data_IF_468829492945
#
_entry.id   IF_468829492945
#
_cell.length_a   1.000
_cell.length_b   1.000
_cell.length_c   1.000
_cell.angle_alpha   90.00
_cell.angle_beta   90.00
_cell.angle_gamma   90.00
#
_symmetry.space_group_name_H-M   'P 1'
#
loop_
_entity.id
_entity.type
_entity.pdbx_description
1 polymer ?
#
# COMPACT_ATOMS: atom_id res chain seq x y z
N UNK A 1 -16.66 56.59 -51.17
CA UNK A 1 -17.02 55.35 -51.20
C UNK A 1 -14.92 54.61 -50.56
N UNK A 2 -13.98 55.34 -50.66
CA UNK A 2 -12.61 55.11 -49.94
C UNK A 2 -12.81 54.61 -48.76
N UNK A 3 -13.75 55.27 -47.84
CA UNK A 3 -13.93 55.00 -46.23
C UNK A 3 -14.48 53.93 -46.06
N UNK A 4 -15.45 53.51 -46.86
CA UNK A 4 -16.31 52.24 -46.47
C UNK A 4 -15.75 51.29 -46.73
N UNK A 5 -14.80 50.80 -47.39
CA UNK A 5 -13.86 49.43 -47.67
C UNK A 5 -12.88 49.74 -46.63
N UNK A 6 -12.00 50.21 -45.62
CA UNK A 6 -11.64 50.59 -44.36
C UNK A 6 -12.53 50.19 -43.59
N UNK A 7 -13.37 49.94 -43.08
CA UNK A 7 -14.19 50.17 -42.01
C UNK A 7 -14.44 48.35 -42.35
N UNK A 8 -14.85 48.25 -43.26
CA UNK A 8 -15.28 46.49 -44.01
C UNK A 8 -13.90 46.05 -42.98
N UNK A 9 -12.67 46.37 -44.30
CA UNK A 9 -11.52 45.38 -43.55
C UNK A 9 -10.79 45.27 -42.52
N UNK A 10 -11.49 45.71 -41.30
CA UNK A 10 -11.46 46.21 -40.08
C UNK A 10 -12.50 45.34 -39.26
N UNK A 11 -13.62 44.83 -39.55
CA UNK A 11 -14.27 43.85 -39.50
C UNK A 11 -14.41 42.42 -40.13
N UNK A 12 -13.48 42.75 -41.05
CA UNK A 12 -12.96 40.91 -41.53
C UNK A 12 -11.88 40.52 -40.89
N UNK A 13 -11.25 40.82 -40.08
CA UNK A 13 -10.06 40.11 -39.37
C UNK A 13 -10.03 39.37 -37.62
N UNK A 14 -11.19 39.20 -37.64
CA UNK A 14 -11.73 38.66 -36.08
C UNK A 14 -12.57 37.55 -36.76
N UNK A 15 -12.70 37.05 -37.57
CA UNK A 15 -13.31 36.22 -37.75
C UNK A 15 -12.27 34.72 -37.81
N UNK A 16 -11.85 34.45 -36.53
CA UNK A 16 -11.58 32.63 -36.07
C UNK A 16 -12.58 31.96 -36.09
N UNK A 17 -12.60 31.74 -37.54
CA UNK A 17 -13.49 30.33 -37.48
C UNK A 17 -12.76 29.31 -36.94
N UNK A 18 -13.12 28.93 -35.58
CA UNK A 18 -13.12 27.86 -35.20
C UNK A 18 -14.08 27.23 -35.21
N UNK A 19 -14.12 26.12 -36.48
CA UNK A 19 -14.69 25.24 -36.49
C UNK A 19 -13.50 23.95 -36.13
N UNK A 20 -12.98 23.68 -35.29
CA UNK A 20 -12.45 23.18 -34.11
C UNK A 20 -13.08 23.68 -33.02
N UNK A 21 -13.39 22.06 -32.06
CA UNK A 21 -14.15 22.47 -30.37
C UNK A 21 -12.91 23.49 -29.98
N UNK A 22 -12.84 24.13 -29.67
CA UNK A 22 -12.38 25.31 -28.65
C UNK A 22 -13.09 24.38 -27.04
N UNK A 23 -12.09 23.90 -26.81
CA UNK A 23 -11.97 23.07 -25.62
C UNK A 23 -11.77 24.26 -24.88
N UNK A 24 -12.87 24.81 -24.10
CA UNK A 24 -13.39 25.75 -22.87
C UNK A 24 -12.47 25.08 -21.68
N UNK A 25 -11.17 25.37 -21.65
CA UNK A 25 -10.13 25.48 -20.68
C UNK A 25 -9.36 26.71 -19.96
N UNK A 26 -9.06 26.48 -18.48
CA UNK A 26 -7.92 27.37 -17.24
C UNK A 26 -6.59 26.70 -17.42
N UNK A 27 -5.37 26.59 -18.16
CA UNK A 27 -4.16 26.65 -17.61
C UNK A 27 -3.36 26.98 -16.79
N UNK A 28 -2.81 27.05 -16.09
CA UNK A 28 -2.25 27.55 -14.71
C UNK A 28 -0.63 27.35 -14.43
N UNK A 29 0.43 27.73 -14.70
CA UNK A 29 2.08 27.39 -14.23
C UNK A 29 1.85 28.21 -13.16
N UNK A 30 2.32 26.98 -12.01
CA UNK A 30 2.42 27.53 -11.07
C UNK A 30 4.02 27.70 -10.42
N UNK A 31 4.51 28.38 -9.95
CA UNK A 31 6.30 28.51 -9.22
C UNK A 31 6.01 27.73 -8.17
N UNK A 32 5.59 28.44 -7.11
CA UNK A 32 5.31 27.76 -5.82
C UNK A 32 3.67 27.74 -5.19
N UNK A 33 3.22 27.50 -4.74
CA UNK A 33 2.10 27.33 -3.95
C UNK A 33 2.20 26.53 -2.74
N UNK A 34 2.01 27.73 -1.83
CA UNK A 34 1.98 26.95 -0.31
C UNK A 34 0.52 27.03 0.67
N UNK A 35 0.77 26.40 1.62
CA UNK A 35 -0.74 26.06 2.28
C UNK A 35 -0.50 26.06 3.89
N UNK A 36 -0.79 26.50 4.93
CA UNK A 36 -0.71 26.45 6.12
C UNK A 36 -2.29 26.49 6.96
N UNK A 37 -3.12 25.91 7.80
CA UNK A 37 -4.35 25.79 8.20
C UNK A 37 -3.47 26.82 9.10
N UNK A 38 -4.33 27.86 9.52
CA UNK A 38 -4.42 28.81 10.35
C UNK A 38 -5.47 28.62 11.82
N UNK A 39 -4.94 29.11 12.78
CA UNK A 39 -5.99 28.73 14.03
C UNK A 39 -6.63 30.31 14.19
N UNK A 40 -5.95 31.36 13.54
CA UNK A 40 -6.72 32.42 13.09
C UNK A 40 -7.48 32.97 11.90
N UNK A 41 -8.71 32.65 11.45
CA UNK A 41 -9.55 32.84 10.65
C UNK A 41 -9.28 34.19 9.78
N UNK A 42 -8.82 34.95 9.52
CA UNK A 42 -8.10 35.66 9.03
C UNK A 42 -6.46 36.16 8.60
N UNK A 43 -5.63 35.06 9.16
CA UNK A 43 -4.76 35.29 9.23
C UNK A 43 -4.34 34.63 7.71
N UNK A 44 -3.15 35.60 6.96
CA UNK A 44 -2.40 34.66 5.60
C UNK A 44 -2.42 33.23 6.11
N UNK A 45 -2.93 32.47 5.16
CA UNK A 45 -3.11 31.01 5.21
C UNK A 45 -1.81 30.43 4.30
N UNK A 46 -1.27 31.13 3.60
CA UNK A 46 -0.24 30.76 2.73
C UNK A 46 0.18 31.78 1.18
N UNK A 47 0.55 31.12 0.34
CA UNK A 47 0.99 32.31 -0.85
C UNK A 47 0.68 31.30 -1.96
N UNK A 48 0.21 32.05 -3.13
CA UNK A 48 0.59 31.59 -4.72
C UNK A 48 0.88 32.56 -5.16
N UNK A 49 2.13 32.04 -6.17
CA UNK A 49 2.98 32.30 -6.94
C UNK A 49 2.77 31.62 -8.74
N UNK A 50 2.30 32.37 -9.42
CA UNK A 50 2.23 31.78 -10.96
C UNK A 50 2.78 32.40 -12.03
N UNK A 51 3.57 31.51 -13.07
CA UNK A 51 3.92 32.31 -14.07
C UNK A 51 3.13 32.77 -15.08
N UNK A 52 2.21 32.15 -15.40
CA UNK A 52 1.21 32.71 -16.16
C UNK A 52 -0.50 32.07 -16.10
N UNK A 53 -1.13 32.25 -16.58
CA UNK A 53 -2.30 31.52 -16.70
C UNK A 53 -2.80 31.93 -18.43
N UNK A 54 -3.63 30.66 -18.53
CA UNK A 54 -4.25 30.92 -20.33
C UNK A 54 -5.65 30.55 -19.88
N UNK A 55 -6.64 31.31 -20.05
CA UNK A 55 -7.72 30.93 -20.54
C UNK A 55 -8.78 30.66 -21.74
N UNK A 56 -9.21 30.01 -22.55
CA UNK A 56 -9.49 29.75 -23.69
C UNK A 56 -10.96 29.59 -23.51
N UNK A 57 -11.86 30.26 -24.16
CA UNK A 57 -13.29 30.05 -24.12
C UNK A 57 -14.07 30.21 -25.34
N UNK A 58 -15.08 29.47 -25.73
CA UNK A 58 -15.95 29.65 -27.02
C UNK A 58 -15.71 31.37 -27.97
N UNK A 59 -15.68 32.46 -27.31
CA UNK A 59 -15.45 33.46 -27.64
C UNK A 59 -14.46 34.23 -26.88
N UNK A 60 -14.00 33.94 -25.75
CA UNK A 60 -12.72 34.46 -25.42
C UNK A 60 -11.79 33.75 -25.21
N UNK A 61 -10.42 34.35 -25.45
CA UNK A 61 -9.05 34.14 -25.11
C UNK A 61 -8.07 34.93 -23.97
N UNK A 62 -8.16 34.96 -22.96
CA UNK A 62 -7.05 35.34 -21.97
C UNK A 62 -5.37 34.92 -21.53
N UNK A 63 -4.93 35.59 -21.68
CA UNK A 63 -3.16 35.03 -21.51
C UNK A 63 -2.32 36.43 -20.85
N UNK A 64 -2.07 35.71 -19.47
CA UNK A 64 -1.91 36.52 -18.53
C UNK A 64 -0.08 36.22 -17.95
N UNK A 65 0.96 36.92 -18.04
CA UNK A 65 2.09 36.37 -17.24
C UNK A 65 2.40 37.35 -16.40
N UNK A 66 2.48 36.83 -15.22
CA UNK A 66 3.19 37.27 -14.10
C UNK A 66 4.72 37.45 -13.96
N UNK A 67 5.69 38.11 -14.74
CA UNK A 67 7.18 38.62 -14.97
C UNK A 67 7.45 39.23 -14.03
N UNK A 68 6.23 40.36 -13.21
CA UNK A 68 7.04 41.30 -12.47
C UNK A 68 6.53 40.93 -11.13
N UNK A 69 6.37 40.05 -10.67
CA UNK A 69 5.51 39.23 -9.31
C UNK A 69 4.22 40.24 -9.21
N UNK A 70 3.68 40.97 -10.02
CA UNK A 70 2.52 41.29 -9.50
C UNK A 70 1.31 40.98 -9.15
N UNK A 71 0.92 39.98 -9.47
CA UNK A 71 0.33 38.88 -8.84
C UNK A 71 0.83 38.00 -8.52
N UNK A 72 1.54 37.89 -7.49
CA UNK A 72 1.32 37.02 -6.11
C UNK A 72 1.15 37.17 -5.37
N UNK A 73 -0.04 36.14 -4.63
CA UNK A 73 -1.53 36.47 -4.23
C UNK A 73 -0.76 35.57 -2.62
N UNK A 74 -1.34 36.49 -1.83
CA UNK A 74 -1.38 36.29 -0.07
C UNK A 74 -2.98 35.14 -0.16
N UNK A 75 -2.75 33.74 0.34
CA UNK A 75 -3.95 32.88 0.34
C UNK A 75 -4.79 33.21 1.65
N UNK A 76 -6.11 33.08 2.11
CA UNK A 76 -6.73 33.13 3.30
C UNK A 76 -7.86 31.48 3.00
N UNK A 77 -8.26 31.00 4.29
CA UNK A 77 -9.15 29.86 4.26
C UNK A 77 -10.03 30.39 5.16
N UNK A 78 -11.71 30.80 5.02
CA UNK A 78 -12.40 30.96 5.65
C UNK A 78 -14.00 30.33 5.76
N UNK A 79 -14.39 29.84 6.49
CA UNK A 79 -15.65 29.12 6.45
C UNK A 79 -16.13 28.33 4.73
N UNK A 80 -14.57 27.87 4.12
CA UNK A 80 -14.94 27.06 2.82
C UNK A 80 -14.69 28.06 1.84
N UNK A 81 -14.53 29.14 2.13
CA UNK A 81 -14.43 30.29 0.95
C UNK A 81 -12.24 30.41 0.82
N UNK A 82 -11.62 30.26 0.05
CA UNK A 82 -10.12 30.18 -0.78
C UNK A 82 -10.17 31.48 -1.10
N UNK A 83 -9.65 32.26 -0.51
CA UNK A 83 -9.41 33.93 -0.75
C UNK A 83 -8.07 33.73 -1.29
N UNK A 84 -7.94 34.65 -2.35
CA UNK A 84 -6.29 35.06 -3.14
C UNK A 84 -6.33 36.43 -3.11
N UNK A 85 -5.49 37.27 -3.02
CA UNK A 85 -5.15 38.68 -2.63
C UNK A 85 -3.31 39.01 -3.17
N UNK A 86 -3.86 39.41 -4.35
CA UNK A 86 -2.37 40.23 -4.93
C UNK A 86 -2.76 41.79 -4.91
N UNK A 87 -1.53 42.60 -5.17
CA UNK A 87 -1.57 43.89 -5.21
C UNK A 87 -3.22 44.52 -6.40
N UNK A 88 -3.40 44.02 -6.99
CA UNK A 88 -4.09 44.63 -8.36
C UNK A 88 -5.46 43.80 -8.72
N UNK A 89 -5.23 42.71 -7.29
CA UNK A 89 -6.54 41.78 -7.94
C UNK A 89 -7.04 40.62 -6.49
N UNK A 90 -8.41 40.68 -6.39
CA UNK A 90 -8.49 39.26 -5.49
C UNK A 90 -9.27 38.60 -6.12
N UNK A 91 -9.26 37.12 -6.00
CA UNK A 91 -10.17 36.06 -6.11
C UNK A 91 -10.73 35.21 -4.73
N UNK A 92 -12.21 35.05 -4.74
CA UNK A 92 -12.28 33.90 -3.73
C UNK A 92 -12.80 32.89 -4.80
N UNK A 93 -12.77 31.44 -4.00
CA UNK A 93 -13.33 30.58 -4.38
C UNK A 93 -14.03 29.77 -3.66
N UNK A 94 -15.24 29.65 -3.59
CA UNK A 94 -16.22 29.06 -2.54
C UNK A 94 -16.16 27.67 -2.85
N UNK A 95 -15.20 26.95 -2.21
CA UNK A 95 -14.99 25.25 -2.37
C UNK A 95 -16.29 24.54 -1.52
N UNK A 96 -17.06 25.46 -0.78
CA UNK A 96 -18.03 24.67 -0.41
C UNK A 96 -18.20 24.29 1.31
N UNK A 97 -18.89 24.11 2.32
CA UNK A 97 -18.44 23.34 3.88
C UNK A 97 -17.94 22.56 3.96
N UNK A 98 -18.50 21.65 3.26
CA UNK A 98 -18.13 19.36 3.20
C UNK A 98 -17.14 19.33 2.13
N UNK A 99 -16.62 19.94 2.00
CA UNK A 99 -15.37 19.67 1.26
C UNK A 99 -13.64 19.10 1.87
N UNK A 100 -13.32 17.94 1.14
CA UNK A 100 -11.97 17.42 1.77
C UNK A 100 -11.12 18.42 2.06
N UNK A 101 -11.03 19.59 1.56
CA UNK A 101 -9.78 20.23 1.86
C UNK A 101 -9.82 20.97 3.46
N UNK A 102 -10.93 20.73 3.73
CA UNK A 102 -11.03 21.15 5.65
C UNK A 102 -9.76 20.79 6.29
N UNK A 103 -9.58 19.24 5.82
CA UNK A 103 -8.75 18.23 6.84
C UNK A 103 -7.53 18.64 6.20
N UNK A 104 -6.82 19.20 5.07
CA UNK A 104 -5.76 20.00 4.62
C UNK A 104 -5.36 20.96 5.98
N UNK A 105 -4.16 20.41 6.71
CA UNK A 105 -3.50 21.08 7.50
C UNK A 105 -2.18 22.15 7.17
N UNK A 106 -1.83 21.04 6.07
CA UNK A 106 -0.14 22.10 5.20
C UNK A 106 -0.79 21.31 3.73
N UNK A 107 -0.27 22.08 2.69
CA UNK A 107 -0.01 21.56 1.27
C UNK A 107 0.99 22.78 0.78
N UNK A 108 1.85 22.07 -0.38
CA UNK A 108 2.57 22.46 -0.96
C UNK A 108 2.87 22.16 -2.41
N UNK A 109 3.58 22.88 -3.56
CA UNK A 109 3.80 22.35 -4.72
C UNK A 109 4.49 23.68 -5.08
N UNK A 110 5.22 22.94 -6.16
CA UNK A 110 6.45 23.71 -6.66
C UNK A 110 7.10 23.26 -8.22
N UNK A 111 6.92 24.33 -9.26
CA UNK A 111 7.50 24.23 -10.17
C UNK A 111 5.99 22.92 -11.24
N UNK A 112 4.71 23.48 -10.87
CA UNK A 112 3.63 22.25 -11.38
C UNK A 112 2.74 23.51 -12.71
N UNK A 113 2.23 22.50 -13.03
CA UNK A 113 1.03 23.02 -14.35
C UNK A 113 -0.60 22.75 -13.87
N UNK A 114 -1.31 23.21 -13.94
CA UNK A 114 -2.69 22.54 -13.54
C UNK A 114 -3.38 23.19 -14.91
N UNK A 115 -4.29 22.01 -15.32
CA UNK A 115 -5.17 22.37 -17.07
C UNK A 115 -6.58 21.84 -16.28
N UNK A 116 -7.24 22.93 -16.15
CA UNK A 116 -8.81 22.94 -15.71
C UNK A 116 -9.54 22.81 -17.17
N UNK A 117 -10.60 22.05 -17.12
CA UNK A 117 -11.73 22.07 -18.23
C UNK A 117 -12.94 21.36 -17.88
N UNK A 118 -14.41 21.52 -18.54
CA UNK A 118 -15.61 21.00 -18.03
C UNK A 118 -15.30 19.27 -18.16
N UNK A 119 -14.40 19.03 -19.26
CA UNK A 119 -14.46 17.55 -19.36
C UNK A 119 -13.24 16.75 -18.71
N UNK A 120 -11.83 17.32 -18.27
CA UNK A 120 -10.69 16.63 -16.98
C UNK A 120 -10.21 18.11 -16.14
N UNK A 121 -9.46 16.92 -15.40
CA UNK A 121 -8.78 17.66 -14.51
C UNK A 121 -7.21 17.17 -14.97
N UNK A 122 -5.73 18.42 -15.14
CA UNK A 122 -4.51 17.32 -14.68
C UNK A 122 -3.99 18.32 -14.13
N UNK A 123 -3.02 17.64 -13.20
CA UNK A 123 -2.20 18.59 -12.27
C UNK A 123 -0.63 17.83 -12.24
N UNK A 124 0.16 18.61 -12.80
CA UNK A 124 1.64 17.77 -12.66
C UNK A 124 2.70 18.56 -12.27
N UNK A 125 4.01 18.33 -11.85
CA UNK A 125 4.89 19.15 -11.30
C UNK A 125 5.96 18.33 -10.92
N UNK A 126 7.29 19.06 -10.51
CA UNK A 126 8.62 18.58 -9.70
C UNK A 126 8.22 18.12 -8.54
N UNK A 127 7.31 18.70 -7.29
CA UNK A 127 6.98 18.86 -5.88
C UNK A 127 5.75 18.85 -5.83
N UNK A 128 4.96 17.83 -4.72
CA UNK A 128 3.62 18.21 -4.16
C UNK A 128 3.99 17.54 -3.32
N UNK A 129 3.05 18.23 -1.84
CA UNK A 129 3.00 17.59 -0.17
C UNK A 129 2.20 18.16 0.50
N UNK A 130 0.99 17.02 0.48
CA UNK A 130 0.15 17.31 1.63
C UNK A 130 0.08 16.65 2.65
N UNK A 131 -0.57 17.74 3.80
CA UNK A 131 -0.46 17.30 5.66
C UNK A 131 -1.61 17.27 6.19
N UNK A 132 -2.26 16.10 6.53
CA UNK A 132 -3.15 15.93 7.43
C UNK A 132 -3.41 15.57 8.37
N UNK A 133 -4.30 15.31 9.71
CA UNK A 133 -3.71 15.16 11.23
C UNK A 133 -2.52 14.46 11.39
N UNK A 134 -3.13 13.10 10.83
CA UNK A 134 -2.21 11.96 11.14
C UNK A 134 -1.00 11.15 9.70
N UNK A 135 -1.46 11.73 8.52
CA UNK A 135 -1.22 11.86 7.20
C UNK A 135 0.05 12.64 6.74
N UNK A 136 0.97 12.47 6.37
CA UNK A 136 1.76 13.46 5.08
C UNK A 136 2.54 12.62 3.80
N UNK A 137 1.57 13.17 2.91
CA UNK A 137 2.32 12.52 1.55
C UNK A 137 2.83 13.54 0.82
N UNK A 138 3.63 13.09 0.28
CA UNK A 138 4.92 13.94 -0.99
C UNK A 138 4.91 13.29 -2.32
N UNK A 139 5.33 13.66 -3.28
CA UNK A 139 4.81 13.50 -4.50
C UNK A 139 6.43 14.14 -5.11
N UNK A 140 6.91 13.75 -6.02
CA UNK A 140 7.91 14.37 -6.96
C UNK A 140 8.27 13.58 -8.46
N UNK A 141 8.12 14.26 -9.45
CA UNK A 141 8.20 14.10 -10.37
C UNK A 141 6.78 13.95 -11.26
N UNK A 142 5.55 14.13 -10.91
CA UNK A 142 4.33 13.45 -10.53
C UNK A 142 3.31 14.26 -11.82
N UNK A 143 2.33 13.25 -12.10
CA UNK A 143 1.38 13.71 -13.29
C UNK A 143 -0.10 13.19 -12.87
N UNK A 144 -1.02 13.71 -12.29
CA UNK A 144 -2.43 13.45 -12.21
C UNK A 144 -3.12 13.72 -12.96
N UNK A 145 -3.84 12.95 -13.48
CA UNK A 145 -5.14 13.10 -14.60
C UNK A 145 -6.02 12.89 -13.77
N UNK A 146 -7.63 13.81 -14.11
CA UNK A 146 -8.97 13.13 -13.61
C UNK A 146 -9.70 13.01 -14.32
N UNK A 147 -11.02 12.80 -15.14
CA UNK A 147 -11.96 12.74 -15.68
C UNK A 147 -13.20 11.85 -15.14
N UNK A 148 -14.66 12.58 -15.75
CA UNK A 148 -16.02 11.65 -15.41
C UNK A 148 -16.31 11.08 -16.39
N UNK A 149 -17.05 9.82 -15.81
CA UNK A 149 -18.09 8.78 -17.01
C UNK A 149 -19.48 9.38 -16.88
N UNK A 150 -19.63 11.29 -16.72
CA UNK A 150 -20.71 11.73 -16.50
C UNK A 150 -20.35 13.04 -17.08
N UNK A 151 -21.10 12.90 -18.25
CA UNK A 151 -20.94 14.34 -19.25
C UNK A 151 -21.78 15.63 -18.81
N UNK A 152 -22.49 15.15 -17.71
CA UNK A 152 -23.04 16.05 -17.22
C UNK A 152 -22.10 17.23 -16.08
N UNK A 153 -21.10 16.36 -15.36
CA UNK A 153 -20.41 16.98 -14.57
C UNK A 153 -19.66 17.49 -15.05
N UNK A 154 -19.64 19.19 -14.48
CA UNK A 154 -18.71 20.03 -14.60
C UNK A 154 -17.23 20.01 -14.02
N UNK A 155 -16.36 19.44 -14.24
CA UNK A 155 -15.14 19.00 -13.89
C UNK A 155 -14.26 20.81 -13.59
N UNK A 156 -15.19 21.91 -13.57
CA UNK A 156 -14.06 22.76 -13.71
C UNK A 156 -14.77 23.69 -12.36
N UNK A 157 -15.63 22.42 -11.94
CA UNK A 157 -15.84 23.24 -9.85
C UNK A 157 -14.88 22.27 -9.40
N UNK A 158 -14.94 22.56 -8.11
CA UNK A 158 -13.99 21.59 -6.85
C UNK A 158 -14.92 20.08 -6.65
N UNK A 159 -15.86 20.02 -6.35
CA UNK A 159 -16.90 19.20 -6.54
C UNK A 159 -17.11 18.41 -7.54
N UNK A 160 -16.84 18.74 -8.60
CA UNK A 160 -16.39 18.11 -9.82
C UNK A 160 -15.30 17.25 -9.96
N UNK A 161 -14.17 18.15 -9.72
CA UNK A 161 -12.59 17.68 -9.58
C UNK A 161 -12.97 16.31 -8.47
N UNK A 162 -13.24 16.55 -7.67
CA UNK A 162 -13.63 16.24 -6.11
C UNK A 162 -14.22 14.38 -7.00
N UNK A 163 -15.71 14.80 -7.52
CA UNK A 163 -16.23 13.46 -7.75
C UNK A 163 -15.35 12.41 -9.02
N UNK A 164 -14.72 13.67 -10.36
CA UNK A 164 -14.52 13.10 -11.13
C UNK A 164 -12.89 12.68 -11.21
N UNK A 165 -11.97 12.79 -9.93
CA UNK A 165 -11.27 12.14 -9.22
C UNK A 165 -11.26 10.81 -8.30
N UNK A 166 -12.40 10.70 -8.25
CA UNK A 166 -13.35 9.27 -7.19
C UNK A 166 -13.71 8.69 -8.34
N UNK A 167 -13.78 8.80 -9.95
CA UNK A 167 -14.78 8.51 -10.93
C UNK A 167 -13.42 7.34 -11.75
N UNK A 168 -12.67 8.36 -12.44
CA UNK A 168 -11.18 7.84 -12.94
C UNK A 168 -10.18 8.80 -12.76
N UNK A 169 -9.29 8.55 -12.19
CA UNK A 169 -7.70 9.17 -12.31
C UNK A 169 -6.52 8.43 -12.41
N UNK A 170 -5.51 9.09 -12.72
CA UNK A 170 -4.10 8.25 -13.28
C UNK A 170 -3.41 9.21 -12.84
N UNK A 171 -2.19 8.60 -11.95
CA UNK A 171 -1.01 9.36 -11.12
C UNK A 171 -0.21 8.62 -12.43
N UNK A 172 0.96 9.00 -12.49
CA UNK A 172 2.16 8.28 -13.60
C UNK A 172 3.26 9.61 -13.14
N UNK A 173 4.88 9.48 -13.91
CA UNK A 173 5.68 10.40 -13.60
C UNK A 173 5.48 11.37 -14.57
N UNK A 174 5.82 12.70 -14.42
CA UNK A 174 5.69 13.60 -15.08
C UNK A 174 6.83 13.34 -16.36
N UNK A 175 7.77 12.84 -15.91
CA UNK A 175 8.63 13.20 -16.75
C UNK A 175 9.33 11.34 -17.28
N UNK A 176 9.23 10.69 -18.24
CA UNK A 176 9.19 9.27 -18.89
C UNK A 176 10.37 8.65 -18.30
N UNK A 177 11.80 9.07 -18.86
CA UNK A 177 12.98 9.10 -17.89
C UNK A 177 13.10 9.07 -16.38
N UNK A 178 12.41 9.78 -15.37
CA UNK A 178 12.89 9.34 -14.32
C UNK A 178 11.56 9.06 -13.53
N UNK A 179 11.84 8.17 -12.29
CA UNK A 179 10.52 7.50 -12.01
C UNK A 179 9.80 8.92 -10.78
N UNK A 180 8.20 8.26 -10.73
CA UNK A 180 7.83 9.55 -9.37
C UNK A 180 8.14 8.73 -8.38
N UNK A 181 8.15 9.66 -7.36
CA UNK A 181 8.45 8.98 -6.22
C UNK A 181 7.36 9.50 -5.22
N UNK A 182 6.85 8.72 -4.34
CA UNK A 182 6.05 8.93 -3.18
C UNK A 182 6.54 8.80 -1.94
N UNK A 183 6.69 9.55 -1.17
CA UNK A 183 6.90 9.41 0.14
C UNK A 183 5.69 9.47 1.39
N UNK A 184 4.92 8.99 2.08
CA UNK A 184 4.18 8.84 3.58
C UNK A 184 4.91 8.83 4.83
N UNK A 185 4.25 9.51 5.53
CA UNK A 185 4.47 9.51 6.91
C UNK A 185 3.00 9.51 7.48
N UNK A 186 3.51 8.93 8.29
CA UNK A 186 1.72 8.23 9.15
C UNK A 186 2.28 8.62 10.64
N UNK A 187 1.65 9.17 11.44
CA UNK A 187 1.61 9.33 12.85
C UNK A 187 0.70 8.24 13.37
N UNK A 188 0.86 7.29 14.57
CA UNK A 188 -0.53 6.92 15.46
C UNK A 188 -0.90 7.16 16.47
N UNK A 189 -1.28 7.03 16.82
CA UNK A 189 -2.55 7.25 18.08
C UNK A 189 -0.91 6.92 19.64
N UNK A 190 -0.45 5.92 19.53
CA UNK A 190 0.68 5.52 20.26
C UNK A 190 1.45 5.51 20.17
N UNK A 191 1.91 6.84 19.74
CA UNK A 191 3.16 7.61 19.42
C UNK A 191 4.14 6.76 18.31
N UNK A 192 4.04 5.64 17.28
CA UNK A 192 4.45 4.92 16.70
C UNK A 192 4.32 6.16 15.15
N UNK A 193 5.24 5.76 14.33
CA UNK A 193 5.39 6.27 13.30
C UNK A 193 5.94 5.52 11.79
N UNK A 194 5.35 5.52 11.21
CA UNK A 194 5.80 4.82 9.73
C UNK A 194 6.46 5.98 8.86
N UNK A 195 7.45 5.39 7.86
CA UNK A 195 7.88 6.38 6.95
C UNK A 195 7.87 4.75 5.82
N UNK A 196 7.27 5.59 4.87
CA UNK A 196 7.00 4.66 3.85
C UNK A 196 7.57 5.50 2.26
N UNK A 197 8.48 5.28 1.47
CA UNK A 197 8.85 5.03 0.54
C UNK A 197 9.06 4.48 -0.74
N UNK A 198 8.05 5.00 -1.95
CA UNK A 198 8.10 4.11 -2.78
C UNK A 198 8.10 4.81 -4.36
N UNK A 199 9.27 4.25 -5.35
CA UNK A 199 9.51 4.45 -6.43
C UNK A 199 8.35 4.00 -7.23
N UNK A 200 7.17 4.75 -7.84
CA UNK A 200 5.58 4.07 -8.16
C UNK A 200 5.70 4.78 -9.94
N UNK A 201 5.54 3.89 -10.56
CA UNK A 201 4.92 3.02 -11.84
C UNK A 201 3.87 4.34 -12.49
N UNK A 202 2.67 3.44 -11.83
CA UNK A 202 1.20 4.08 -11.77
C UNK A 202 0.36 3.88 -10.47
N UNK A 203 -0.39 4.49 -10.71
CA UNK A 203 -1.48 4.81 -9.63
C UNK A 203 -2.77 5.19 -10.77
N UNK A 204 -3.61 4.06 -10.64
CA UNK A 204 -5.31 4.18 -11.22
C UNK A 204 -6.16 3.85 -10.47
N UNK A 205 -7.73 4.65 -10.79
CA UNK A 205 -8.39 3.99 -10.44
C UNK A 205 -9.83 3.81 -12.12
N UNK A 206 -9.76 2.90 -12.21
CA UNK A 206 -10.35 2.46 -13.35
C UNK A 206 -11.69 2.35 -13.10
N UNK A 207 -13.02 3.08 -14.12
CA UNK A 207 -14.49 2.64 -13.73
C UNK A 207 -14.97 2.80 -12.53
N UNK A 208 -14.73 3.53 -11.93
CA UNK A 208 -14.82 4.23 -10.48
C UNK A 208 -14.73 3.07 -9.27
N UNK A 209 -14.08 1.74 -9.76
CA UNK A 209 -14.71 0.73 -8.89
C UNK A 209 -12.85 -0.04 -8.56
N UNK A 210 -12.67 -0.06 -9.59
CA UNK A 210 -11.02 -0.99 -9.43
C UNK A 210 -9.69 0.44 -9.17
N UNK A 211 -8.86 0.24 -8.47
CA UNK A 211 -7.50 0.63 -7.69
C UNK A 211 -6.69 0.00 -8.10
N UNK A 212 -5.58 0.57 -8.97
CA UNK A 212 -4.41 -0.53 -9.23
C UNK A 212 -2.91 0.32 -8.65
N UNK A 213 -2.50 -0.39 -8.01
CA UNK A 213 -0.91 0.29 -7.61
C UNK A 213 0.10 -0.42 -8.07
N UNK A 214 1.13 0.00 -9.06
CA UNK A 214 2.50 -0.53 -9.31
C UNK A 214 3.60 -0.04 -8.76
N UNK A 215 4.43 0.00 -7.81
CA UNK A 215 5.63 0.35 -7.49
C UNK A 215 6.69 -0.70 -8.31
N UNK A 216 7.61 -0.02 -8.74
CA UNK A 216 9.04 -0.69 -8.46
C UNK A 216 9.93 -0.96 -7.44
N UNK A 217 10.05 -0.21 -6.66
CA UNK A 217 10.57 -0.52 -5.26
C UNK A 217 10.27 -0.14 -4.63
N UNK A 218 9.76 -0.10 -2.81
CA UNK A 218 9.80 0.63 -1.73
C UNK A 218 10.37 0.22 -0.52
N UNK A 219 10.45 1.25 0.48
CA UNK A 219 10.56 0.84 1.66
C UNK A 219 10.07 1.19 2.78
N UNK A 220 10.10 0.72 3.95
CA UNK A 220 9.43 0.98 4.68
C UNK A 220 9.52 0.98 6.13
N UNK A 221 9.69 2.22 7.12
CA UNK A 221 10.54 2.15 8.31
C UNK A 221 8.98 2.04 9.31
N UNK A 222 9.00 1.20 10.13
CA UNK A 222 7.99 1.39 11.52
C UNK A 222 8.87 0.82 12.35
N UNK A 223 9.45 1.25 13.23
CA UNK A 223 10.31 0.72 14.72
C UNK A 223 9.41 -0.30 15.28
N UNK A 224 10.68 -1.06 15.67
CA UNK A 224 11.63 -1.93 15.54
C UNK A 224 11.89 -2.34 13.81
N UNK A 225 10.99 -2.64 13.04
CA UNK A 225 10.84 -3.09 11.80
C UNK A 225 11.46 -2.42 10.59
N UNK A 226 11.85 -2.85 9.54
CA UNK A 226 12.84 -2.08 8.44
C UNK A 226 12.02 -3.36 6.75
N UNK A 227 11.77 -2.53 6.25
CA UNK A 227 10.95 -3.31 5.20
C UNK A 227 11.85 -2.85 3.75
N UNK A 228 12.14 -3.75 2.94
CA UNK A 228 12.59 -3.48 1.16
C UNK A 228 11.72 -4.04 0.60
N UNK A 229 11.16 -3.81 -0.64
CA UNK A 229 10.42 -4.72 -1.53
C UNK A 229 10.61 -4.64 -2.86
N UNK A 230 11.21 -5.27 -3.48
CA UNK A 230 10.72 -5.26 -5.09
C UNK A 230 9.49 -4.36 -5.94
N UNK A 231 9.04 -5.06 -6.50
CA UNK A 231 8.13 -4.73 -7.52
C UNK A 231 6.93 -4.81 -6.89
N UNK A 232 6.01 -3.71 -6.84
CA UNK A 232 4.45 -4.43 -6.21
C UNK A 232 3.64 -4.11 -7.25
N UNK A 233 2.31 -4.91 -7.19
CA UNK A 233 1.42 -4.91 -7.81
C UNK A 233 0.62 -5.49 -7.02
N UNK A 234 -0.28 -3.99 -6.79
CA UNK A 234 -1.33 -4.13 -6.41
C UNK A 234 -2.96 -3.21 -6.53
N UNK A 235 -3.95 -4.44 -6.29
CA UNK A 235 -5.25 -3.94 -6.84
C UNK A 235 -6.39 -4.03 -5.19
N UNK A 236 -7.12 -2.80 -5.75
CA UNK A 236 -8.55 -3.42 -4.76
C UNK A 236 -9.55 -2.72 -4.93
N UNK A 237 -11.15 -2.74 -4.99
CA UNK A 237 -11.82 -2.31 -5.13
C UNK A 237 -12.73 -1.42 -4.09
N UNK A 238 -13.08 -0.07 -4.49
CA UNK A 238 -13.90 0.44 -3.79
C UNK A 238 -15.33 0.05 -4.41
N UNK A 239 -16.66 0.97 -3.66
CA UNK A 239 -18.04 1.08 -3.81
C UNK A 239 -17.98 2.14 -4.97
N UNK A 240 -18.22 2.09 -6.38
CA UNK A 240 -18.93 2.82 -7.33
C UNK A 240 -19.54 4.28 -7.48
N UNK A 241 -20.52 3.91 -6.10
CA UNK A 241 -21.57 5.06 -5.47
C UNK A 241 -20.66 5.66 -4.70
N UNK A 242 -19.80 5.66 -4.53
CA UNK A 242 -18.52 6.15 -3.43
C UNK A 242 -17.89 7.55 -4.53
N UNK A 243 -18.37 8.54 -4.48
CA UNK A 243 -18.17 9.64 -5.07
C UNK A 243 -17.29 10.95 -4.23
N UNK A 244 -17.11 10.89 -3.17
CA UNK A 244 -16.23 11.71 -2.56
C UNK A 244 -15.26 11.11 -1.77
N UNK A 245 -13.97 11.66 -1.42
CA UNK A 245 -12.92 11.03 -0.46
C UNK A 245 -13.58 11.13 0.58
N UNK A 246 -13.39 9.60 0.85
CA UNK A 246 -13.85 9.15 2.38
C UNK A 246 -12.32 7.94 2.67
N UNK A 247 -11.67 8.46 3.36
CA UNK A 247 -9.99 7.05 3.92
C UNK A 247 -10.30 6.27 4.47
N UNK A 248 -11.75 6.30 5.54
CA UNK A 248 -11.90 5.11 6.01
C UNK A 248 -12.72 4.39 5.49
N UNK A 249 -13.80 4.45 4.87
CA UNK A 249 -14.82 3.52 3.89
C UNK A 249 -13.52 3.03 2.37
N UNK A 250 -12.70 3.74 2.01
CA UNK A 250 -11.45 3.56 1.13
C UNK A 250 -10.84 2.44 1.48
N UNK A 251 -10.33 2.79 2.84
CA UNK A 251 -9.86 1.78 3.31
C UNK A 251 -9.72 0.12 3.72
N UNK A 252 -11.29 0.17 4.31
CA UNK A 252 -12.23 -0.91 4.33
C UNK A 252 -12.53 -1.67 3.78
N UNK A 253 -12.64 -1.30 2.06
CA UNK A 253 -13.18 -1.56 1.19
C UNK A 253 -12.16 -2.00 0.50
N UNK A 254 -10.77 -1.53 0.57
CA UNK A 254 -9.54 -2.07 0.08
C UNK A 254 -8.86 -3.19 0.65
N UNK A 255 -9.09 -3.28 2.24
CA UNK A 255 -8.73 -4.44 2.75
C UNK A 255 -9.84 -5.56 2.61
N UNK A 256 -10.78 -5.65 2.54
CA UNK A 256 -11.77 -6.70 2.10
C UNK A 256 -11.72 -7.03 0.79
N UNK A 257 -10.99 -6.69 -0.46
CA UNK A 257 -10.70 -6.89 -1.94
C UNK A 257 -9.49 -6.82 -2.08
N UNK A 258 -8.79 -6.74 -1.98
CA UNK A 258 -6.82 -6.37 -1.58
C UNK A 258 -6.35 -7.33 -2.55
N UNK A 259 -6.02 -7.73 -4.02
CA UNK A 259 -4.72 -8.33 -4.33
C UNK A 259 -3.87 -8.12 -4.90
N UNK A 260 -2.68 -8.57 -4.23
CA UNK A 260 -1.45 -7.79 -3.73
C UNK A 260 0.03 -8.99 -4.43
N UNK A 261 0.73 -8.51 -4.58
CA UNK A 261 1.78 -9.53 -5.96
C UNK A 261 3.30 -8.95 -5.32
N UNK A 262 4.14 -9.64 -4.59
CA UNK A 262 5.14 -8.85 -3.88
C UNK A 262 6.43 -10.04 -3.98
N UNK A 263 6.66 -9.97 -5.53
CA UNK A 263 7.83 -11.08 -5.69
C UNK A 263 8.94 -11.33 -4.61
N UNK A 264 9.50 -10.59 -4.01
CA UNK A 264 10.83 -10.34 -2.84
C UNK A 264 9.89 -9.21 -2.04
N UNK A 265 10.46 -9.55 -0.85
CA UNK A 265 10.23 -8.60 0.60
C UNK A 265 11.71 -9.04 1.53
N UNK A 266 11.97 -8.20 2.05
CA UNK A 266 12.99 -8.16 2.92
C UNK A 266 12.88 -7.30 4.18
N UNK A 267 12.96 -8.59 5.40
CA UNK A 267 12.37 -7.26 6.23
C UNK A 267 13.40 -7.81 7.30
N UNK A 268 13.50 -6.92 8.37
CA UNK A 268 15.12 -6.50 9.51
C UNK A 268 14.00 -6.04 10.66
N UNK A 269 14.10 -7.09 11.71
CA UNK A 269 13.76 -6.58 12.68
C UNK A 269 14.74 -6.44 13.47
N UNK A 270 14.90 -5.05 14.04
CA UNK A 270 15.93 -4.68 14.71
C UNK A 270 16.47 -4.98 16.05
N UNK A 271 14.70 -4.99 16.86
CA UNK A 271 15.10 -5.44 18.23
C UNK A 271 15.28 -7.01 18.69
N UNK A 272 15.03 -7.94 17.96
CA UNK A 272 15.71 -9.55 17.98
C UNK A 272 16.77 -9.50 17.17
N UNK A 273 17.46 -8.82 16.40
CA UNK A 273 18.20 -9.07 15.33
C UNK A 273 17.76 -10.27 13.88
N UNK A 274 16.74 -10.47 13.66
CA UNK A 274 16.39 -11.26 12.90
C UNK A 274 16.04 -10.65 11.27
N UNK A 275 16.09 -11.61 10.78
CA UNK A 275 15.97 -11.22 9.15
C UNK A 275 14.69 -12.24 8.40
N UNK A 276 14.01 -11.63 7.40
CA UNK A 276 12.90 -12.53 6.66
C UNK A 276 13.07 -12.28 5.54
N UNK A 277 13.27 -13.07 4.48
CA UNK A 277 13.60 -13.19 2.96
C UNK A 277 11.90 -13.59 2.55
N UNK A 278 10.39 -12.97 2.14
CA UNK A 278 9.53 -13.41 1.72
C UNK A 278 9.73 -13.29 0.17
N UNK A 279 9.46 -14.46 -0.94
CA UNK A 279 9.05 -14.49 -1.92
C UNK A 279 7.26 -14.81 -1.84
N UNK A 280 6.78 -13.48 -1.95
CA UNK A 280 4.97 -13.39 -1.81
C UNK A 280 4.57 -13.53 -3.48
N UNK A 281 3.69 -14.77 -3.75
CA UNK A 281 3.04 -15.01 -5.19
C UNK A 281 2.20 -14.21 -5.24
N UNK A 282 1.15 -14.09 -4.54
CA UNK A 282 0.07 -13.45 -3.59
C UNK A 282 -0.36 -13.56 -2.46
N UNK A 283 -0.94 -12.03 -2.05
CA UNK A 283 -1.98 -12.00 -1.09
C UNK A 283 -3.27 -11.44 -1.60
N UNK A 284 -4.47 -11.94 -1.73
CA UNK A 284 -5.80 -12.27 -2.01
C UNK A 284 -6.91 -12.30 -0.94
N UNK A 285 -7.98 -11.01 -0.74
CA UNK A 285 -8.74 -10.88 0.35
C UNK A 285 -10.02 -11.12 -1.01
N UNK A 286 -11.11 -11.67 -1.49
CA UNK A 286 -12.02 -11.87 -2.11
C UNK A 286 -13.32 -12.78 -1.36
N UNK A 287 -14.29 -12.17 -0.92
CA UNK A 287 -15.72 -13.39 -1.00
C UNK A 287 -15.23 -13.10 0.71
N UNK A 288 -14.68 -12.69 1.68
CA UNK A 288 -14.55 -13.55 2.69
C UNK A 288 -13.44 -14.04 3.25
N UNK A 289 -12.82 -14.27 2.33
CA UNK A 289 -11.38 -15.17 2.26
C UNK A 289 -10.21 -14.21 2.18
N UNK A 290 -9.15 -14.99 3.03
CA UNK A 290 -7.85 -14.46 2.73
C UNK A 290 -7.20 -16.07 2.53
N UNK A 291 -6.50 -15.71 1.24
CA UNK A 291 -5.01 -16.58 0.48
C UNK A 291 -4.05 -15.99 0.15
N UNK A 292 -3.21 -16.45 1.10
CA UNK A 292 -1.58 -15.77 0.97
C UNK A 292 -1.17 -17.40 0.64
N UNK A 293 0.12 -17.09 -0.54
CA UNK A 293 0.55 -17.81 -1.18
C UNK A 293 2.03 -17.37 -0.76
N UNK A 294 3.46 -18.09 -0.93
CA UNK A 294 4.27 -17.52 -0.98
C UNK A 294 5.44 -18.88 -0.55
N UNK A 295 6.11 -18.95 -2.28
CA UNK A 295 6.84 -20.19 -2.81
C UNK A 295 7.78 -20.25 -2.21
N UNK A 296 8.43 -19.17 -0.90
CA UNK A 296 9.77 -19.16 0.06
C UNK A 296 9.33 -18.49 1.57
N UNK A 297 9.67 -18.37 1.93
CA UNK A 297 9.95 -17.64 2.95
C UNK A 297 10.93 -17.96 4.25
N UNK A 298 11.94 -17.44 4.12
CA UNK A 298 13.23 -17.55 4.66
C UNK A 298 13.42 -16.61 6.28
N UNK A 299 13.67 -17.40 7.29
CA UNK A 299 13.79 -16.22 8.65
C UNK A 299 15.21 -16.65 8.76
N UNK A 300 16.18 -15.74 8.97
CA UNK A 300 17.58 -15.76 9.17
C UNK A 300 17.80 -14.90 10.89
N UNK A 301 18.09 -15.89 12.02
CA UNK A 301 18.95 -15.42 13.28
C UNK A 301 20.83 -14.84 12.90
N UNK A 302 21.15 -14.42 14.02
CA UNK A 302 22.72 -14.94 13.86
C UNK A 302 23.10 -15.91 13.45
N UNK A 303 22.94 -17.54 13.96
CA UNK A 303 23.30 -18.48 14.30
C UNK A 303 22.58 -19.40 13.20
N UNK A 304 21.26 -19.03 12.73
CA UNK A 304 20.89 -20.39 11.89
C UNK A 304 19.56 -19.44 10.76
N UNK A 305 19.40 -20.52 10.38
CA UNK A 305 17.95 -20.34 9.36
C UNK A 305 17.00 -20.99 8.92
N UNK A 306 15.51 -20.79 8.68
CA UNK A 306 14.97 -21.47 8.99
C UNK A 306 13.67 -21.28 7.43
N UNK A 307 14.13 -22.03 6.78
CA UNK A 307 13.47 -21.84 5.25
C UNK A 307 12.02 -22.88 5.22
N UNK A 308 11.17 -22.15 4.56
CA UNK A 308 9.89 -22.60 4.21
C UNK A 308 9.87 -22.95 2.78
N UNK A 309 9.35 -23.60 1.91
CA UNK A 309 8.83 -23.85 0.50
C UNK A 309 7.52 -24.18 0.57
N UNK A 310 7.23 -23.16 -0.51
CA UNK A 310 5.96 -23.32 -0.75
C UNK A 310 4.49 -24.02 0.30
N UNK A 311 4.46 -22.39 1.12
CA UNK A 311 3.53 -21.77 1.85
C UNK A 311 2.38 -21.55 1.29
N UNK A 312 0.62 -22.14 1.81
CA UNK A 312 -0.21 -21.82 1.41
C UNK A 312 -1.19 -21.34 2.29
N UNK A 313 -1.77 -20.49 2.84
CA UNK A 313 -2.26 -20.27 3.93
C UNK A 313 -4.23 -19.72 3.28
N UNK A 314 -5.04 -20.09 3.71
CA UNK A 314 -6.06 -19.87 3.14
C UNK A 314 -7.53 -19.76 4.57
N UNK A 315 -7.71 -18.98 4.76
CA UNK A 315 -8.71 -18.94 6.09
C UNK A 315 -9.58 -17.64 5.49
N UNK A 316 -10.69 -18.19 6.63
CA UNK A 316 -12.16 -16.89 6.42
C UNK A 316 -11.48 -15.99 6.98
N UNK A 317 -11.93 -14.86 6.70
CA UNK A 317 -11.42 -13.23 7.24
C UNK A 317 -12.83 -12.44 6.92
N UNK A 318 -13.45 -12.03 8.49
CA UNK A 318 -14.73 -10.92 8.29
C UNK A 318 -14.68 -9.46 7.80
N UNK A 319 -15.48 -9.09 7.76
CA UNK A 319 -15.34 -7.87 6.66
C UNK A 319 -15.29 -6.82 7.94
N UNK A 320 -15.14 -7.06 8.77
CA UNK A 320 -15.04 -6.69 9.84
C UNK A 320 -13.03 -6.48 10.77
N UNK A 321 -12.67 -7.63 10.64
CA UNK A 321 -11.32 -7.55 10.69
C UNK A 321 -10.52 -6.58 10.07
N UNK A 322 -9.77 -6.26 10.65
CA UNK A 322 -8.55 -5.64 10.39
C UNK A 322 -7.24 -6.32 9.37
N UNK A 323 -7.16 -6.11 8.18
CA UNK A 323 -6.16 -6.95 7.77
C UNK A 323 -4.62 -6.79 8.06
N UNK A 324 -4.45 -5.38 8.28
CA UNK A 324 -2.84 -5.21 8.61
C UNK A 324 -2.67 -5.66 10.61
N UNK A 325 -4.06 -6.17 11.53
CA UNK A 325 -3.55 -6.38 12.74
C UNK A 325 -3.57 -7.64 12.49
N UNK A 326 -2.41 -8.43 12.67
CA UNK A 326 -1.95 -9.69 12.71
C UNK A 326 -2.65 -10.64 13.93
N UNK A 327 -3.22 -9.89 15.05
CA UNK A 327 -4.02 -10.95 16.06
C UNK A 327 -5.45 -11.18 15.17
N UNK A 328 -6.17 -10.15 14.56
CA UNK A 328 -7.46 -10.02 14.03
C UNK A 328 -7.34 -11.45 12.95
N UNK A 329 -5.61 -11.07 11.90
CA UNK A 329 -6.40 -12.30 11.17
C UNK A 329 -5.46 -13.58 11.57
N UNK A 330 -4.81 -14.16 13.03
CA UNK A 330 -4.32 -15.23 13.36
C UNK A 330 -6.23 -15.77 14.25
N UNK A 331 -6.43 -14.95 14.72
CA UNK A 331 -7.88 -15.75 15.65
C UNK A 331 -8.54 -16.26 14.55
N UNK A 332 -9.14 -15.35 13.15
CA UNK A 332 -10.06 -15.88 12.19
C UNK A 332 -9.33 -17.19 11.02
N UNK A 333 -8.15 -17.02 11.36
CA UNK A 333 -7.18 -18.46 10.58
C UNK A 333 -7.41 -19.76 11.59
N UNK A 334 -7.52 -19.44 12.83
CA UNK A 334 -7.56 -20.34 13.96
C UNK A 334 -9.42 -21.07 13.89
N UNK A 335 -10.63 -20.19 13.77
CA UNK A 335 -11.72 -20.50 13.48
C UNK A 335 -12.11 -21.38 12.41
N UNK A 336 -11.61 -20.79 11.28
CA UNK A 336 -11.38 -21.65 9.96
C UNK A 336 -9.97 -21.38 9.16
N UNK A 337 -9.40 -22.25 8.47
CA UNK A 337 -8.17 -22.24 8.35
C UNK A 337 -8.02 -23.48 7.74
N UNK A 338 -6.93 -23.22 7.17
CA UNK A 338 -6.09 -24.65 6.02
C UNK A 338 -4.79 -24.10 5.59
N UNK A 339 -3.33 -24.40 6.41
CA UNK A 339 -2.10 -24.16 6.00
C UNK A 339 -1.20 -25.52 5.65
N UNK A 340 -0.99 -25.13 4.37
CA UNK A 340 -0.49 -26.13 3.81
C UNK A 340 1.45 -25.57 3.33
N UNK A 341 2.22 -26.38 3.81
CA UNK A 341 3.66 -26.46 3.67
C UNK A 341 4.68 -27.65 3.02
N UNK A 342 4.59 -27.29 1.93
CA UNK A 342 5.86 -28.24 1.45
C UNK A 342 6.50 -28.78 1.82
N UNK A 343 7.58 -28.01 2.84
CA UNK A 343 9.21 -28.36 3.06
C UNK A 343 9.42 -27.49 3.80
N UNK A 344 10.06 -27.83 5.27
CA UNK A 344 10.65 -26.59 5.82
C UNK A 344 12.33 -27.43 6.06
N UNK A 345 13.56 -26.39 6.09
CA UNK A 345 14.99 -26.61 6.22
C UNK A 345 15.31 -25.97 7.10
N UNK A 346 15.68 -26.19 8.40
CA UNK A 346 16.17 -25.61 9.10
C UNK A 346 17.60 -26.06 9.14
N UNK A 347 19.18 -24.81 9.10
CA UNK A 347 20.06 -25.14 8.61
C UNK A 347 21.22 -23.98 10.38
N UNK A 348 22.02 -24.51 10.66
CA UNK A 348 23.01 -23.50 11.48
C UNK A 348 24.44 -22.83 10.14
N UNK A 349 23.55 -21.49 10.17
CA UNK A 349 24.60 -20.97 8.58
C UNK A 349 24.57 -19.22 9.22
N UNK A 350 26.00 -18.98 10.43
CA UNK A 350 26.47 -17.85 10.87
C UNK A 350 26.25 -16.75 9.86
N UNK A 351 27.08 -17.10 8.50
CA UNK A 351 27.16 -16.13 7.53
C UNK A 351 26.14 -15.49 6.57
N UNK A 352 25.21 -16.30 6.89
CA UNK A 352 23.63 -15.86 5.78
C UNK A 352 23.45 -14.49 6.65
N UNK A 353 23.27 -14.07 7.86
CA UNK A 353 22.61 -13.09 8.13
C UNK A 353 23.36 -11.80 7.86
N UNK A 354 24.63 -11.57 7.65
CA UNK A 354 25.54 -10.80 6.82
C UNK A 354 25.10 -10.14 5.87
N UNK A 355 25.10 -11.00 4.83
CA UNK A 355 24.43 -10.71 3.38
C UNK A 355 23.28 -10.58 3.11
N UNK A 356 22.20 -10.62 4.06
CA UNK A 356 21.57 -9.94 3.73
C UNK A 356 20.99 -8.86 3.08
N UNK A 357 21.18 -7.59 3.41
CA UNK A 357 21.68 -6.02 2.92
C UNK A 357 22.43 -6.66 1.28
N UNK A 358 22.61 -7.61 0.43
CA UNK A 358 22.96 -7.65 -0.45
C UNK A 358 21.78 -8.05 -0.91
N UNK A 359 20.92 -8.38 -0.97
CA UNK A 359 19.49 -9.11 -1.37
C UNK A 359 18.85 -8.15 -2.59
N UNK A 360 18.56 -7.00 -2.07
CA UNK A 360 18.06 -5.86 -3.58
C UNK A 360 18.84 -5.01 -3.59
N UNK A 361 20.18 -4.59 -3.19
CA UNK A 361 21.65 -4.05 -3.69
C UNK A 361 22.47 -5.07 -4.94
N UNK A 362 22.56 -6.02 -4.22
CA UNK A 362 23.56 -6.61 -5.11
C UNK A 362 23.02 -8.14 -5.99
N UNK A 363 21.72 -8.04 -5.67
CA UNK A 363 20.90 -9.23 -6.37
C UNK A 363 21.51 -10.93 -5.25
N UNK A 364 21.90 -10.69 -4.37
CA UNK A 364 22.70 -12.30 -3.78
C UNK A 364 20.95 -12.89 -3.46
N UNK A 365 20.90 -14.12 -3.52
CA UNK A 365 20.27 -14.89 -3.85
C UNK A 365 20.76 -15.61 -2.86
N UNK A 366 19.71 -15.32 -1.68
CA UNK A 366 19.80 -16.21 0.00
C UNK A 366 19.28 -17.64 0.42
N UNK A 367 19.16 -18.30 -1.24
CA UNK A 367 18.26 -19.69 -1.35
C UNK A 367 19.42 -20.37 -1.79
N UNK A 368 20.72 -19.52 -2.62
CA UNK A 368 21.20 -20.83 -3.62
C UNK A 368 22.47 -21.62 -3.29
N UNK A 369 22.46 -21.59 -1.62
CA UNK A 369 23.26 -22.87 -0.70
C UNK A 369 22.22 -23.92 -0.53
N UNK A 370 20.64 -23.70 -0.81
CA UNK A 370 19.86 -24.89 -0.32
C UNK A 370 19.69 -25.91 -1.67
N UNK A 371 19.87 -26.78 -1.05
CA UNK A 371 19.44 -28.23 -2.35
C UNK A 371 17.92 -27.94 -2.39
N UNK A 372 17.34 -28.67 -2.90
CA UNK A 372 16.45 -29.15 -3.23
C UNK A 372 16.01 -30.78 -2.72
N UNK A 373 17.10 -31.59 -2.33
CA UNK A 373 17.19 -32.90 -1.77
C UNK A 373 17.42 -32.55 -0.55
N UNK A 374 17.60 -31.42 0.76
CA UNK A 374 17.59 -31.28 1.88
C UNK A 374 16.07 -31.07 2.50
N UNK A 375 15.71 -32.04 3.66
CA UNK A 375 14.67 -31.93 4.42
C UNK A 375 14.99 -31.91 5.53
N UNK A 376 14.00 -31.01 6.52
CA UNK A 376 13.67 -31.84 8.24
C UNK A 376 12.45 -32.25 8.50
N UNK A 377 10.93 -31.33 7.18
CA UNK A 377 10.11 -31.74 7.76
C UNK A 377 9.27 -31.88 6.20
N UNK A 378 8.39 -32.36 5.51
CA UNK A 378 7.43 -32.32 4.53
C UNK A 378 5.65 -32.43 4.52
N UNK A 379 5.19 -32.36 3.65
CA UNK A 379 3.97 -31.93 3.68
C UNK A 379 3.17 -32.02 5.05
N UNK A 380 3.48 -30.75 4.99
CA UNK A 380 3.22 -30.20 6.59
C UNK A 380 1.78 -29.70 6.32
N UNK A 381 0.28 -30.20 6.85
CA UNK A 381 -0.64 -29.64 6.54
C UNK A 381 -1.64 -29.67 8.21
N UNK A 382 -2.04 -27.92 8.44
CA UNK A 382 -2.15 -27.54 9.68
C UNK A 382 -4.31 -27.39 9.16
N UNK A 383 -4.67 -28.05 9.84
CA UNK A 383 -6.45 -27.71 9.43
C UNK A 383 -7.09 -27.25 10.74
N UNK A 384 -7.95 -25.72 10.79
CA UNK A 384 -8.20 -25.40 11.85
C UNK A 384 -9.48 -25.51 11.42
N UNK A 385 -10.35 -25.94 13.07
CA UNK A 385 -11.59 -25.80 12.55
C UNK A 385 -12.71 -25.57 13.92
N UNK A 386 -12.74 -24.04 14.46
CA UNK A 386 -13.47 -23.82 15.92
C UNK A 386 -12.23 -23.86 16.57
N UNK A 387 -11.25 -23.93 16.41
CA UNK A 387 -10.00 -23.70 17.68
C UNK A 387 -9.54 -25.12 17.67
N UNK A 388 -10.10 -26.20 16.70
CA UNK A 388 -8.95 -27.70 16.70
C UNK A 388 -8.47 -27.84 15.88
N UNK A 389 -7.67 -27.97 15.98
CA UNK A 389 -5.66 -28.33 15.24
C UNK A 389 -5.88 -29.86 14.87
N UNK A 390 -5.71 -29.76 13.62
CA UNK A 390 -5.60 -31.33 12.87
C UNK A 390 -4.38 -31.24 11.82
N UNK A 391 -2.96 -31.70 12.19
CA UNK A 391 -1.63 -31.17 11.80
C UNK A 391 -1.31 -32.60 11.19
N UNK A 392 -0.92 -32.62 10.05
CA UNK A 392 -0.25 -33.60 9.36
C UNK A 392 1.10 -33.59 8.90
N UNK A 393 2.51 -34.05 9.11
CA UNK A 393 3.45 -34.19 8.93
C UNK A 393 4.88 -35.29 8.35
N UNK A 394 4.58 -35.20 7.40
CA UNK A 394 6.12 -36.27 7.22
C UNK A 394 7.65 -35.58 7.37
N UNK A 395 7.95 -36.49 8.64
CA UNK A 395 9.66 -36.21 9.57
C UNK A 395 10.20 -36.91 8.58
N UNK A 396 12.64 -36.90 8.51
CA UNK A 396 12.75 -37.52 8.35
C UNK A 396 13.99 -37.72 9.49
N UNK A 397 14.11 -39.26 9.90
CA UNK A 397 14.89 -39.27 10.45
C UNK A 397 15.80 -40.25 10.04
N UNK A 398 17.50 -39.58 10.34
CA UNK A 398 18.64 -41.28 10.22
C UNK A 398 18.31 -41.91 10.86
N UNK A 399 17.77 -43.02 11.42
CA UNK A 399 18.32 -44.42 12.59
C UNK A 399 19.09 -45.47 11.56
N UNK A 400 20.37 -45.66 12.00
CA UNK A 400 21.04 -46.75 12.02
C UNK A 400 21.43 -46.98 10.32
N UNK A 401 21.91 -45.69 10.42
CA UNK A 401 22.75 -45.23 8.82
C UNK A 401 21.68 -44.92 7.73
N UNK A 402 20.34 -45.15 7.63
CA UNK A 402 19.02 -45.24 6.80
C UNK A 402 18.43 -43.91 7.14
N UNK A 403 17.74 -43.59 6.06
CA UNK A 403 16.67 -42.01 6.58
C UNK A 403 15.35 -43.17 6.74
N UNK A 404 14.79 -42.93 8.12
CA UNK A 404 13.34 -43.25 8.00
C UNK A 404 12.50 -42.24 8.02
N UNK A 405 11.17 -42.14 6.92
CA UNK A 405 10.38 -41.56 7.23
C UNK A 405 9.11 -42.42 8.17
N UNK A 406 8.54 -41.09 8.83
CA UNK A 406 6.89 -41.17 9.80
C UNK A 406 6.57 -39.84 9.25
N UNK A 407 5.20 -40.26 9.09
CA UNK A 407 4.24 -39.72 8.87
C UNK A 407 3.46 -38.84 10.44
N UNK A 408 3.80 -38.44 10.39
CA UNK A 408 2.68 -37.74 11.89
C UNK A 408 1.88 -37.56 12.26
N UNK A 409 0.44 -36.98 13.21
CA UNK A 409 -0.68 -36.63 12.63
C UNK A 409 -0.95 -36.63 14.39
N UNK A 410 -1.31 -35.25 14.52
CA UNK A 410 -1.86 -34.57 15.88
C UNK A 410 -2.98 -33.90 15.84
N UNK A 411 -3.62 -34.12 16.75
CA UNK A 411 -5.36 -33.49 16.93
C UNK A 411 -4.83 -32.91 18.51
N UNK A 412 -5.48 -31.39 18.59
CA UNK A 412 -5.29 -30.54 19.35
C UNK A 412 -6.53 -29.68 19.05
N UNK A 413 -6.18 -28.52 20.61
CA UNK A 413 -7.16 -27.67 20.56
C UNK A 413 -6.07 -26.46 20.36
N UNK A 414 -6.27 -25.55 19.69
CA UNK A 414 -5.53 -24.32 19.85
C UNK A 414 -6.23 -22.68 20.13
N UNK A 415 -5.71 -22.37 21.47
CA UNK A 415 -5.73 -20.95 22.01
C UNK A 415 -5.10 -19.77 21.92
N UNK A 416 -5.52 -18.54 21.05
CA UNK A 416 -4.75 -17.71 21.03
C UNK A 416 -5.29 -16.52 22.08
N UNK A 417 -4.18 -16.11 22.60
CA UNK A 417 -3.74 -15.22 23.42
C UNK A 417 -3.40 -14.14 23.40
N UNK A 418 -4.05 -12.79 22.84
CA UNK A 418 -3.70 -11.36 22.42
C UNK A 418 -3.08 -10.76 23.18
N UNK A 419 -3.30 -10.68 24.62
CA UNK A 419 -2.84 -10.32 25.75
C UNK A 419 -1.67 -10.68 26.24
N UNK A 420 -1.05 -11.85 25.58
CA UNK A 420 0.35 -12.43 26.29
C UNK A 420 1.05 -12.72 24.76
N UNK A 421 0.45 -12.31 23.56
CA UNK A 421 1.35 -12.08 22.26
C UNK A 421 1.07 -14.18 22.30
N UNK A 422 0.53 -14.82 22.27
CA UNK A 422 0.77 -16.23 22.16
C UNK A 422 -0.31 -16.96 21.42
N UNK A 423 0.15 -17.81 20.66
CA UNK A 423 -0.61 -19.37 20.63
C UNK A 423 -0.19 -20.42 21.19
N UNK A 424 -1.45 -21.20 21.73
CA UNK A 424 -1.23 -22.08 22.76
C UNK A 424 -1.92 -23.59 21.60
N UNK A 425 -1.21 -24.72 21.46
CA UNK A 425 -1.79 -25.63 21.26
C UNK A 425 -1.77 -26.88 22.21
N UNK A 426 -2.47 -27.51 22.88
CA UNK A 426 -3.25 -28.25 23.60
C UNK A 426 -3.21 -29.31 22.95
N UNK A 427 -2.04 -30.37 22.81
CA UNK A 427 -2.16 -32.04 22.03
C UNK A 427 -2.77 -32.84 23.07
N UNK A 428 -4.13 -33.27 21.94
CA UNK A 428 -4.97 -34.30 22.92
C UNK A 428 -4.34 -35.84 22.47
N UNK A 429 -3.78 -35.62 20.75
CA UNK A 429 -3.75 -37.09 20.15
C UNK A 429 -2.75 -36.83 19.33
N UNK A 430 -1.46 -38.02 19.16
CA UNK A 430 -0.37 -38.25 18.18
C UNK A 430 -0.18 -39.50 17.76
N UNK A 431 -0.15 -39.67 17.03
CA UNK A 431 -0.39 -40.73 16.31
C UNK A 431 0.77 -41.11 15.12
N UNK A 432 1.38 -42.04 14.55
CA UNK A 432 2.58 -41.92 13.86
C UNK A 432 2.47 -44.01 13.42
N UNK A 433 1.77 -44.00 12.00
CA UNK A 433 1.89 -45.41 11.62
C UNK A 433 3.00 -45.97 11.58
N UNK A 434 3.27 -46.96 12.75
CA UNK A 434 4.58 -47.72 12.49
C UNK A 434 4.00 -49.39 12.68
N UNK A 435 3.77 -50.01 11.05
CA UNK A 435 3.34 -51.04 11.45
C UNK A 435 1.98 -51.76 12.32
N UNK A 436 1.47 -52.56 12.47
CA UNK A 436 0.54 -53.38 13.15
C UNK A 436 0.16 -52.91 15.12
N UNK A 437 1.19 -51.99 15.14
CA UNK A 437 1.55 -51.67 16.77
C UNK A 437 1.15 -50.12 17.24
N UNK A 438 0.13 -50.05 17.67
CA UNK A 438 -0.49 -48.47 18.19
C UNK A 438 0.40 -48.22 19.39
N UNK A 439 1.26 -47.84 19.46
CA UNK A 439 1.92 -47.50 20.65
C UNK A 439 1.74 -46.19 20.96
N UNK A 440 1.41 -45.54 22.55
CA UNK A 440 1.21 -44.28 23.10
C UNK A 440 2.62 -43.78 22.95
N UNK A 441 3.63 -43.08 21.96
CA UNK A 441 4.25 -42.48 21.91
C UNK A 441 4.36 -40.71 22.00
N UNK A 442 3.59 -40.39 22.84
CA UNK A 442 3.07 -39.25 22.88
C UNK A 442 4.37 -38.06 23.28
N UNK A 443 4.95 -38.77 24.80
CA UNK A 443 6.49 -38.01 25.01
C UNK A 443 7.10 -38.16 24.49
N UNK A 444 7.62 -39.36 23.35
CA UNK A 444 9.03 -39.35 22.85
C UNK A 444 8.43 -38.40 21.56
N UNK A 445 7.72 -38.61 21.04
CA UNK A 445 7.24 -38.03 19.66
C UNK A 445 7.44 -36.32 19.94
N UNK A 446 6.61 -36.10 20.80
CA UNK A 446 6.47 -34.34 21.39
C UNK A 446 8.45 -34.16 21.72
N UNK A 447 9.04 -35.30 21.86
CA UNK A 447 10.57 -34.88 22.09
C UNK A 447 11.25 -34.73 20.96
N UNK A 448 11.02 -35.50 19.62
CA UNK A 448 10.92 -35.14 18.42
C UNK A 448 10.61 -34.34 18.00
N UNK A 449 9.40 -33.72 18.12
CA UNK A 449 8.95 -32.58 17.59
C UNK A 449 9.89 -31.26 17.68
N UNK A 450 10.37 -31.30 19.14
CA UNK A 450 10.91 -30.68 20.34
C UNK A 450 12.31 -30.08 19.30
N UNK A 451 12.50 -30.97 18.90
CA UNK A 451 14.40 -31.38 18.28
C UNK A 451 14.37 -30.43 16.49
N UNK A 452 12.61 -30.71 16.17
CA UNK A 452 12.53 -30.34 14.78
C UNK A 452 12.05 -28.64 14.77
N UNK A 453 10.96 -28.14 15.34
CA UNK A 453 10.76 -27.10 15.73
C UNK A 453 11.49 -26.50 16.57
N UNK A 454 12.46 -25.84 15.96
CA UNK A 454 13.09 -25.09 17.21
C UNK A 454 13.19 -23.80 17.07
N UNK A 455 13.45 -22.61 18.05
CA UNK A 455 13.33 -21.18 18.01
C UNK A 455 12.99 -20.77 19.56
N UNK A 456 13.82 -20.28 20.04
CA UNK A 456 13.18 -19.50 21.61
C UNK A 456 12.02 -19.68 21.98
N UNK A 457 11.24 -19.18 20.78
CA UNK A 457 9.79 -18.63 20.91
C UNK A 457 8.73 -19.81 21.01
N UNK A 458 9.54 -20.97 20.95
CA UNK A 458 8.14 -22.49 21.08
C UNK A 458 8.98 -23.41 22.41
N UNK A 459 7.85 -23.00 23.13
CA UNK A 459 8.16 -24.14 24.61
C UNK A 459 6.67 -24.99 24.76
N UNK A 460 7.46 -25.79 25.08
CA UNK A 460 7.01 -26.96 25.12
C UNK A 460 6.70 -27.40 26.60
N UNK A 461 5.80 -27.74 26.98
CA UNK A 461 5.61 -27.88 29.01
C UNK A 461 3.90 -29.66 28.55
N UNK A 462 4.57 -30.49 28.98
CA UNK A 462 4.18 -31.68 28.66
C UNK A 462 3.11 -31.53 27.28
N UNK A 463 2.05 -31.81 27.41
CA UNK A 463 1.15 -31.95 26.12
C UNK A 463 0.36 -30.37 25.34
N UNK A 464 1.70 -29.37 26.23
CA UNK A 464 1.20 -28.01 25.78
C UNK A 464 2.26 -27.67 24.60
N UNK A 465 2.24 -27.19 23.98
CA UNK A 465 3.17 -26.34 22.66
C UNK A 465 2.58 -24.30 23.12
N UNK A 466 3.37 -23.41 23.35
CA UNK A 466 3.32 -22.54 22.94
C UNK A 466 4.48 -21.97 22.30
N UNK A 467 3.31 -20.73 21.49
CA UNK A 467 4.28 -19.82 20.52
C UNK A 467 4.12 -18.37 21.06
N UNK A 468 4.90 -18.59 21.22
CA UNK A 468 5.47 -16.61 21.84
C UNK A 468 5.38 -15.97 20.02
N UNK A 469 4.84 -15.21 19.86
CA UNK A 469 4.11 -14.80 18.43
C UNK A 469 5.39 -13.23 18.10
#
# INVERSE_FOLDING_TARGET
MKKLLTTLALMTSFSVAATGNSSNFLEIGITDWNYKKQVDKNAVAGVLNFTDVRMSRSDMAFNLSNKDEIFNANMTYTDGVMGFKAKYMNFNFDMGKENGFNDVVEMGTKKSLAIINPGFFSFGGKNFSIKMDDLRTQLNNFYIFCTANDPDLDMASADGIERGCMTEFFVSPEKAEAPMTMNIQLDYEDGDKMDFTAQLGELDLLGASVFRLNALNSTMTMAPYFMETSNISATCMKDEDQLTFDSEIIKKQCENSVSLEVPKIVLRNKKDETKFYINMKNLEVANGNLYFQAPVIQFVDRESSVTTKDLTVKCQKSEDSVLYDLHSVIKECIESGRINIKSLISRDEENLWFRYEDIMTKGFDPLAHISDKEKTAKRISFQLDQGKALIKASAYKKILGKYARFDVYIKGSVDHRPAKDQIVLNVDEIKVPIGWFKIKWKKFLLGIMKKALVGENIQFNGDRITIQL
#
